data_IF_952491818935
#
_entry.id   IF_952491818935
#
_cell.length_a   1.000
_cell.length_b   1.000
_cell.length_c   1.000
_cell.angle_alpha   90.00
_cell.angle_beta   90.00
_cell.angle_gamma   90.00
#
_symmetry.space_group_name_H-M   'P 1'
#
loop_
_entity.id
_entity.type
_entity.pdbx_description
1 polymer ?
#
# COMPACT_ATOMS: atom_id res chain seq x y z
N UNK A 1 6.48 2.29 -1.59
CA UNK A 1 7.04 3.22 -2.08
C UNK A 1 6.24 2.88 -4.15
N UNK A 2 5.96 1.33 -4.24
CA UNK A 2 4.74 1.18 -5.22
C UNK A 2 3.23 2.10 -5.39
N UNK A 3 2.99 1.53 -4.63
CA UNK A 3 1.56 2.85 -4.09
C UNK A 3 1.54 4.15 -3.95
N UNK A 4 2.43 4.62 -3.64
CA UNK A 4 3.34 6.15 -3.86
C UNK A 4 3.25 6.65 -5.32
N UNK A 5 4.20 5.98 -5.88
CA UNK A 5 4.07 6.30 -7.35
C UNK A 5 2.99 5.69 -8.04
N UNK A 6 1.86 4.95 -7.57
CA UNK A 6 0.65 4.93 -8.35
C UNK A 6 -0.38 6.29 -8.27
N UNK A 7 -0.29 6.84 -7.02
CA UNK A 7 -0.75 7.77 -6.43
C UNK A 7 -0.42 9.02 -7.36
N UNK A 8 0.96 9.19 -7.78
CA UNK A 8 1.31 10.21 -8.46
C UNK A 8 1.16 10.23 -9.63
N UNK A 9 1.33 8.73 -10.71
CA UNK A 9 0.80 8.17 -11.91
C UNK A 9 -0.51 8.73 -12.12
N UNK A 10 -1.38 8.40 -11.66
CA UNK A 10 -2.88 8.82 -11.42
C UNK A 10 -2.92 10.16 -11.14
N UNK A 11 -2.00 10.73 -10.50
CA UNK A 11 -2.40 12.10 -10.85
C UNK A 11 -1.73 13.02 -12.05
N UNK A 12 -0.65 12.11 -12.60
CA UNK A 12 -0.47 12.70 -14.21
C UNK A 12 -1.08 12.52 -15.35
N UNK A 13 -2.05 11.01 -15.40
CA UNK A 13 -2.58 10.82 -16.11
C UNK A 13 -4.35 12.09 -16.28
N UNK A 14 -4.37 12.58 -14.93
CA UNK A 14 -5.69 13.26 -14.66
C UNK A 14 -5.20 15.03 -15.28
N UNK A 15 -3.38 15.45 -15.42
CA UNK A 15 -3.29 16.98 -15.99
C UNK A 15 -1.95 16.74 -17.19
N UNK A 16 -2.55 14.99 -18.12
CA UNK A 16 -1.99 15.07 -19.43
C UNK A 16 -1.29 14.27 -19.33
N UNK A 17 -0.24 14.33 -18.51
CA UNK A 17 1.60 13.97 -18.47
C UNK A 17 1.80 12.21 -18.60
N UNK A 18 0.86 11.46 -18.59
CA UNK A 18 0.64 9.90 -19.04
C UNK A 18 -0.45 9.66 -19.74
N UNK A 19 -0.77 8.35 -19.69
CA UNK A 19 -1.76 7.38 -20.37
C UNK A 19 -2.50 6.76 -19.06
N UNK A 20 -3.68 6.67 -19.42
CA UNK A 20 -4.47 6.30 -17.95
C UNK A 20 -4.62 4.73 -18.14
N UNK A 21 -4.19 3.81 -19.10
CA UNK A 21 -3.71 2.53 -19.37
C UNK A 21 -2.74 2.63 -18.81
N UNK A 22 -1.65 2.88 -18.87
CA UNK A 22 -0.25 2.65 -17.83
C UNK A 22 -0.67 2.81 -16.30
N UNK A 23 -1.51 3.84 -15.77
CA UNK A 23 -1.90 3.95 -14.65
C UNK A 23 -2.49 2.80 -14.29
N UNK A 24 -3.49 1.90 -14.87
CA UNK A 24 -4.42 0.92 -15.05
C UNK A 24 -3.23 -0.54 -14.93
N UNK A 25 -2.36 -0.69 -15.81
CA UNK A 25 -1.66 -1.61 -15.73
C UNK A 25 -0.59 -1.65 -14.26
N UNK A 26 -0.11 -1.23 -13.95
CA UNK A 26 0.97 -0.92 -13.18
C UNK A 26 0.10 -0.70 -12.10
N UNK A 27 -1.24 -0.06 -11.52
CA UNK A 27 -2.15 0.05 -10.91
C UNK A 27 -2.59 -2.15 -10.42
N UNK A 28 -3.26 -2.86 -11.48
CA UNK A 28 -2.83 -4.00 -11.54
C UNK A 28 -1.80 -4.94 -10.97
N UNK A 29 -0.46 -4.37 -11.27
CA UNK A 29 0.76 -5.15 -11.21
C UNK A 29 1.06 -5.08 -9.34
N UNK A 30 0.44 -3.84 -8.78
CA UNK A 30 0.39 -3.80 -7.69
C UNK A 30 -0.25 -4.75 -6.38
N UNK A 31 -1.06 -5.30 -7.12
CA UNK A 31 -1.51 -6.88 -6.46
C UNK A 31 -0.79 -7.84 -5.53
N UNK A 32 0.45 -7.81 -6.46
CA UNK A 32 1.54 -8.86 -6.32
C UNK A 32 2.17 -8.82 -4.73
N UNK A 33 3.03 -6.94 -4.55
CA UNK A 33 2.93 -6.50 -3.53
C UNK A 33 2.04 -6.41 -2.38
N UNK A 34 0.68 -6.02 -2.45
CA UNK A 34 -0.30 -6.25 -1.64
C UNK A 34 -0.28 -7.29 -0.88
N UNK A 35 -0.75 -8.56 -1.96
CA UNK A 35 -0.62 -9.75 -1.78
C UNK A 35 0.23 -10.50 -0.93
N UNK A 36 1.56 -10.34 -1.43
CA UNK A 36 2.43 -10.61 -0.61
C UNK A 36 2.60 -10.30 1.07
N UNK A 37 2.38 -8.99 1.05
CA UNK A 37 2.45 -8.33 2.51
C UNK A 37 1.28 -8.66 2.99
N UNK A 38 0.34 -9.19 2.75
CA UNK A 38 -1.09 -9.64 3.43
C UNK A 38 -1.00 -10.97 3.76
N UNK A 39 -0.18 -12.14 2.64
CA UNK A 39 0.34 -13.40 3.12
C UNK A 39 1.70 -13.45 3.90
N UNK A 40 2.76 -13.43 3.86
CA UNK A 40 3.40 -12.68 4.59
C UNK A 40 2.97 -11.87 6.24
N UNK A 41 2.57 -11.60 6.42
CA UNK A 41 1.67 -10.93 7.71
C UNK A 41 1.02 -12.04 8.35
N UNK A 42 0.27 -12.73 7.58
CA UNK A 42 -0.12 -13.89 8.59
C UNK A 42 0.50 -15.38 8.34
N UNK A 43 1.50 -15.60 7.93
CA UNK A 43 2.40 -16.74 7.44
C UNK A 43 3.97 -16.77 8.82
N UNK A 44 4.04 -15.43 9.20
CA UNK A 44 5.39 -15.10 9.63
C UNK A 44 4.92 -14.47 10.72
N UNK A 45 5.65 -15.18 11.70
CA UNK A 45 5.47 -15.09 13.04
C UNK A 45 6.01 -13.64 13.40
N UNK A 46 7.05 -13.79 12.68
CA UNK A 46 7.75 -12.37 12.86
C UNK A 46 7.11 -11.01 12.81
N UNK A 47 6.25 -11.05 11.67
CA UNK A 47 5.50 -10.28 11.19
C UNK A 47 4.36 -9.92 11.74
N UNK A 48 3.69 -10.76 12.32
CA UNK A 48 2.02 -11.23 12.77
C UNK A 48 2.13 -9.63 13.23
N UNK A 49 2.75 -8.79 14.01
CA UNK A 49 1.98 -7.68 14.73
C UNK A 49 1.97 -6.52 13.62
N UNK A 50 2.21 -6.84 12.30
CA UNK A 50 1.33 -5.86 11.19
C UNK A 50 0.42 -6.41 10.88
N UNK A 51 -0.22 -7.67 11.43
CA UNK A 51 -1.34 -8.50 10.37
C UNK A 51 -2.96 -7.30 10.26
N UNK A 52 -2.94 -6.39 11.51
CA UNK A 52 -4.34 -5.56 10.87
C UNK A 52 -4.02 -4.47 10.17
N UNK A 53 -2.94 -4.02 10.10
CA UNK A 53 -2.31 -2.89 8.92
C UNK A 53 -2.42 -3.16 7.81
N UNK A 54 -1.79 -4.85 7.52
CA UNK A 54 -1.27 -5.31 6.11
C UNK A 54 -2.83 -5.49 6.07
N UNK A 55 -4.19 -6.17 6.53
CA UNK A 55 -5.29 -6.46 6.51
C UNK A 55 -6.06 -5.45 5.80
N UNK A 56 -6.01 -4.36 7.04
CA UNK A 56 -6.53 -3.13 5.91
C UNK A 56 -6.26 -2.33 4.79
N UNK A 57 -4.71 -2.70 4.32
CA UNK A 57 -3.99 -2.11 3.07
C UNK A 57 -4.99 -3.54 2.16
N UNK A 58 -4.99 -4.00 2.17
CA UNK A 58 -5.22 -5.68 1.15
C UNK A 58 -7.02 -4.74 1.04
N UNK A 59 -7.52 -5.12 1.97
CA UNK A 59 -9.05 -4.20 1.99
C UNK A 59 -9.19 -3.11 1.13
N UNK A 60 -8.41 -2.20 1.56
CA UNK A 60 -8.59 -0.93 0.98
C UNK A 60 -7.83 -1.20 -1.02
N UNK A 61 -6.95 -2.08 -0.76
CA UNK A 61 -6.39 -2.23 -2.36
C UNK A 61 -7.81 -3.08 -3.27
N UNK A 62 -8.06 -3.71 -2.58
CA UNK A 62 -9.74 -4.49 -2.87
C UNK A 62 -10.66 -3.69 -3.65
N UNK A 63 -10.99 -2.69 -2.40
CA UNK A 63 -11.85 -1.37 -2.93
C UNK A 63 -11.76 -0.88 -3.97
N UNK A 64 -10.58 -0.20 -4.17
CA UNK A 64 -9.44 0.42 -4.75
C UNK A 64 -10.13 -0.46 -6.13
N UNK A 65 -9.58 -1.59 -6.53
CA UNK A 65 -9.61 -1.93 -7.61
C UNK A 65 -11.21 -2.09 -7.98
N UNK A 66 -12.26 -2.35 -7.56
CA UNK A 66 -14.00 -2.59 -7.48
C UNK A 66 -14.70 -1.08 -7.95
N UNK A 67 -13.81 -0.20 -7.14
CA UNK A 67 -14.39 1.24 -7.72
C UNK A 67 -14.14 1.66 -8.90
N UNK A 68 -12.74 1.37 -9.27
CA UNK A 68 -12.16 1.45 -11.13
C UNK A 68 -13.32 0.64 -11.63
N UNK A 69 -13.81 -0.19 -11.44
CA UNK A 69 -14.62 -1.57 -12.49
C UNK A 69 -15.63 -1.04 -11.99
N UNK A 70 -16.25 -0.42 -11.32
CA UNK A 70 -17.85 0.38 -11.09
C UNK A 70 -18.33 1.15 -11.82
N UNK A 71 -17.71 1.77 -12.98
CA UNK A 71 -18.34 2.82 -13.80
C UNK A 71 -18.42 4.24 -12.92
N UNK A 72 -18.86 5.23 -13.77
CA UNK A 72 -18.59 6.60 -13.13
C UNK A 72 -18.82 6.90 -12.13
N UNK A 73 -20.07 6.36 -11.51
CA UNK A 73 -20.19 7.11 -10.04
C UNK A 73 -19.62 6.84 -8.71
N UNK A 74 -19.05 5.61 -8.96
CA UNK A 74 -18.30 4.99 -8.16
C UNK A 74 -16.63 4.98 -8.34
N UNK A 75 -16.23 5.78 -9.31
CA UNK A 75 -14.90 5.84 -10.11
C UNK A 75 -14.89 7.33 -9.48
N UNK A 76 -15.79 8.00 -9.12
CA UNK A 76 -15.69 9.40 -8.46
C UNK A 76 -15.17 9.11 -7.07
N UNK A 77 -15.33 8.51 -6.18
CA UNK A 77 -15.26 7.70 -4.97
C UNK A 77 -13.40 7.42 -4.93
N UNK A 78 -12.84 6.82 -6.21
CA UNK A 78 -11.72 6.03 -6.25
C UNK A 78 -10.32 7.29 -5.74
N UNK A 79 -10.55 8.21 -6.09
CA UNK A 79 -9.13 9.28 -5.38
C UNK A 79 -9.40 9.30 -4.05
N UNK A 80 -10.23 9.44 -3.38
CA UNK A 80 -10.72 8.92 -1.53
C UNK A 80 -9.93 7.80 -1.34
N UNK A 81 -10.40 6.83 -1.94
CA UNK A 81 -9.85 5.41 -1.38
C UNK A 81 -8.49 5.38 -1.67
N UNK A 82 -7.72 6.13 -2.40
CA UNK A 82 -6.53 6.10 -3.08
C UNK A 82 -5.67 7.06 -2.09
N UNK A 83 -6.65 7.83 -1.57
CA UNK A 83 -5.20 8.68 -0.50
C UNK A 83 -5.71 7.73 1.10
N UNK A 84 -6.58 6.44 1.06
CA UNK A 84 -6.61 6.17 2.34
C UNK A 84 -5.92 4.78 2.18
N UNK A 85 -5.74 4.56 1.27
CA UNK A 85 -4.70 3.28 0.93
C UNK A 85 -3.72 4.07 0.63
N UNK A 86 -3.02 4.70 0.30
CA UNK A 86 -1.34 5.60 0.90
C UNK A 86 -1.35 5.58 1.75
N UNK A 87 -2.34 6.54 2.89
CA UNK A 87 -2.15 7.04 4.36
C UNK A 87 -1.84 5.41 5.25
N UNK A 88 -2.28 4.04 4.95
CA UNK A 88 -2.72 2.88 5.13
C UNK A 88 -1.08 2.33 5.53
N UNK A 89 -0.42 2.59 3.94
CA UNK A 89 0.97 1.90 3.77
C UNK A 89 2.05 2.96 4.18
N UNK A 90 1.74 3.92 4.55
CA UNK A 90 3.09 5.38 5.12
C UNK A 90 2.48 4.97 6.26
N UNK A 91 1.81 4.19 7.16
CA UNK A 91 1.41 3.69 8.76
C UNK A 91 2.54 2.76 8.78
N UNK A 92 2.12 1.81 7.66
CA UNK A 92 2.98 0.40 7.64
C UNK A 92 4.44 0.86 7.49
N UNK A 93 4.61 1.33 6.57
CA UNK A 93 6.24 1.75 6.94
C UNK A 93 6.61 2.50 8.12
N UNK A 94 6.50 3.29 8.46
CA UNK A 94 6.65 4.30 9.90
C UNK A 94 6.79 2.99 11.01
N UNK A 95 5.93 1.85 11.06
CA UNK A 95 5.86 0.84 11.90
C UNK A 95 6.97 0.48 11.45
N UNK A 96 6.93 0.08 10.72
CA UNK A 96 8.13 -1.24 10.47
C UNK A 96 9.74 -0.69 10.64
N UNK A 97 9.89 0.84 9.99
CA UNK A 97 11.11 1.60 10.59
C UNK A 97 11.40 1.74 11.87
N UNK A 98 10.27 1.94 13.42
CA UNK A 98 10.41 2.27 14.02
C UNK A 98 10.86 0.77 14.89
N UNK A 99 10.46 -0.30 14.53
CA UNK A 99 10.33 -1.68 14.89
C UNK A 99 11.78 -1.91 14.40
N UNK A 100 12.68 -1.63 12.94
CA UNK A 100 13.56 -2.10 12.92
C UNK A 100 15.11 -1.12 13.56
N UNK A 101 14.47 0.27 13.95
CA UNK A 101 15.36 0.74 14.69
C UNK A 101 15.47 0.58 16.02
N UNK A 102 14.24 -0.24 16.69
CA UNK A 102 14.07 -0.61 18.33
C UNK A 102 15.30 -1.46 18.32
N UNK A 103 15.17 -2.75 17.01
CA UNK A 103 16.47 -4.00 16.89
C UNK A 103 17.05 -3.57 17.00
N UNK A 104 17.46 -2.58 16.16
CA UNK A 104 18.76 -2.13 15.98
C UNK A 104 19.54 -1.50 17.82
N UNK A 105 18.97 -0.95 18.06
CA UNK A 105 19.15 -0.11 19.15
C UNK A 105 19.45 -1.56 20.46
N UNK A 106 18.11 -2.55 20.40
CA UNK A 106 18.47 -3.34 21.37
C UNK A 106 20.12 -4.29 21.10
N UNK A 107 20.37 -4.70 19.86
CA UNK A 107 21.72 -5.37 19.19
C UNK A 107 22.71 -4.88 19.51
N UNK A 108 23.12 -3.20 19.95
CA UNK A 108 23.86 -2.34 20.21
C UNK A 108 24.42 -2.38 21.98
N UNK A 109 23.35 -3.13 22.49
CA UNK A 109 23.04 -2.75 24.00
C UNK A 109 23.83 -4.37 24.19
N UNK A 110 23.05 -5.14 23.61
CA UNK A 110 23.83 -6.16 24.00
C UNK A 110 25.03 -7.00 23.71
N UNK A 111 25.42 -5.90 22.70
CA UNK A 111 26.78 -6.18 22.58
C UNK A 111 28.11 -5.49 22.85
N UNK A 112 27.96 -4.71 24.55
CA UNK A 112 28.38 -4.06 25.45
C UNK A 112 28.51 -4.61 26.13
#
# INVERSE_FOLDING_TARGET
MVLSAQFLLARQALFGGTSWELHGAVGGLAALPVLLLVGSSLSVARIRGFAWSAGLTGLLYMIQVALALGGPGLLAFHPFNAALLLTSTLVLAAKLERRSSATRANRARTSR
#
